data_IF_067634342735
#
_entry.id   IF_067634342735
#
_cell.length_a   1.000
_cell.length_b   1.000
_cell.length_c   1.000
_cell.angle_alpha   90.00
_cell.angle_beta   90.00
_cell.angle_gamma   90.00
#
_symmetry.space_group_name_H-M   'P 1'
#
loop_
_entity.id
_entity.type
_entity.pdbx_description
1 polymer ?
#
# COMPACT_ATOMS: atom_id res chain seq x y z
N UNK A 1 -0.04 -35.80 42.96
CA UNK A 1 -0.72 -35.08 42.25
C UNK A 1 -0.26 -34.56 40.94
N UNK A 2 0.13 -35.38 39.57
CA UNK A 2 1.77 -34.84 39.14
C UNK A 2 0.77 -34.19 37.60
N UNK A 3 1.01 -32.40 37.77
CA UNK A 3 0.56 -31.50 37.00
C UNK A 3 1.14 -31.78 35.09
N UNK A 4 0.38 -32.36 34.86
CA UNK A 4 1.05 -32.86 33.10
C UNK A 4 1.31 -31.68 32.29
N UNK A 5 3.07 -31.37 32.19
CA UNK A 5 2.77 -30.44 31.53
C UNK A 5 2.69 -30.41 29.99
N UNK A 6 2.00 -29.51 29.86
CA UNK A 6 1.04 -29.08 28.58
C UNK A 6 2.02 -28.78 27.36
N UNK A 7 2.10 -29.96 26.72
CA UNK A 7 3.38 -29.37 25.49
C UNK A 7 2.94 -28.24 24.76
N UNK A 8 3.71 -27.28 24.87
CA UNK A 8 3.41 -26.38 24.15
C UNK A 8 3.31 -26.59 22.91
N UNK A 9 2.83 -26.45 21.56
CA UNK A 9 2.95 -27.11 20.20
C UNK A 9 3.65 -25.56 20.15
N UNK A 10 5.02 -25.52 19.27
CA UNK A 10 5.54 -24.89 18.36
C UNK A 10 4.29 -24.34 17.98
N UNK A 11 4.10 -22.91 17.63
CA UNK A 11 3.43 -22.36 16.27
C UNK A 11 4.43 -22.33 15.22
N UNK A 12 3.42 -22.92 14.41
CA UNK A 12 3.31 -23.31 12.88
C UNK A 12 4.07 -22.45 12.30
N UNK A 13 5.43 -22.64 11.63
CA UNK A 13 6.29 -21.92 10.67
C UNK A 13 4.71 -21.01 9.94
N UNK A 14 4.74 -19.89 10.07
CA UNK A 14 4.10 -19.33 9.08
C UNK A 14 4.33 -19.43 7.72
N UNK A 15 5.55 -19.26 7.21
CA UNK A 15 6.14 -19.65 6.02
C UNK A 15 6.45 -20.84 5.55
N UNK A 16 5.55 -21.77 5.99
CA UNK A 16 5.76 -23.37 5.29
C UNK A 16 4.26 -23.23 4.61
N UNK A 17 4.32 -23.70 3.12
CA UNK A 17 3.16 -23.92 2.53
C UNK A 17 2.73 -25.51 2.87
N UNK A 18 1.44 -25.22 3.21
CA UNK A 18 1.15 -26.05 4.06
C UNK A 18 -0.15 -26.91 2.83
N UNK A 19 -0.81 -28.27 2.89
CA UNK A 19 -1.51 -28.93 1.92
C UNK A 19 -2.05 -27.99 1.54
N UNK A 20 -2.99 -27.29 1.63
CA UNK A 20 -4.37 -25.99 1.51
C UNK A 20 -3.50 -24.69 0.92
N UNK A 21 -2.53 -24.70 0.99
CA UNK A 21 -1.91 -23.93 -0.46
C UNK A 21 -1.69 -24.60 -1.63
N UNK A 22 -1.27 -25.98 -1.56
CA UNK A 22 -1.20 -26.73 -2.77
C UNK A 22 -1.86 -26.94 -3.36
N UNK A 23 -3.54 -27.29 -2.82
CA UNK A 23 -4.50 -27.48 -3.45
C UNK A 23 -5.23 -26.26 -4.00
N UNK A 24 -4.92 -25.02 -3.32
CA UNK A 24 -5.14 -23.20 -3.79
C UNK A 24 -4.40 -23.46 -4.94
N UNK A 25 -3.14 -23.99 -5.22
CA UNK A 25 -2.11 -24.04 -6.53
C UNK A 25 -2.82 -24.21 -7.39
N UNK A 26 -3.38 -25.77 -7.59
CA UNK A 26 -3.37 -26.72 -8.11
C UNK A 26 -4.93 -26.14 -9.03
N UNK A 27 -5.81 -25.67 -7.81
CA UNK A 27 -7.45 -24.67 -8.46
C UNK A 27 -6.59 -23.30 -9.46
N UNK A 28 -6.10 -22.79 -8.70
CA UNK A 28 -5.69 -21.83 -9.29
C UNK A 28 -5.32 -21.73 -10.61
N UNK A 29 -4.28 -22.77 -10.90
CA UNK A 29 -4.10 -23.09 -12.29
C UNK A 29 -4.70 -23.52 -13.04
N UNK A 30 -5.69 -24.40 -13.04
CA UNK A 30 -6.76 -25.09 -13.45
C UNK A 30 -7.52 -23.42 -13.85
N UNK A 31 -7.81 -22.41 -13.35
CA UNK A 31 -8.61 -21.53 -13.22
C UNK A 31 -8.39 -20.48 -14.20
N UNK A 32 -7.10 -20.30 -14.21
CA UNK A 32 -5.74 -19.32 -14.81
C UNK A 32 -4.85 -20.41 -15.75
N UNK A 33 -5.64 -20.88 -16.93
CA UNK A 33 -4.22 -21.63 -17.60
C UNK A 33 -3.14 -20.39 -18.07
N UNK A 34 -2.35 -20.96 -18.58
CA UNK A 34 -1.27 -19.97 -18.81
C UNK A 34 -0.98 -19.78 -20.40
N UNK A 35 -2.16 -19.32 -21.23
CA UNK A 35 -2.28 -19.41 -22.74
C UNK A 35 -2.58 -17.94 -23.03
N UNK A 36 -2.18 -17.07 -22.67
CA UNK A 36 -2.03 -15.64 -22.74
C UNK A 36 -0.83 -15.15 -23.68
N UNK A 37 -1.35 -14.88 -25.11
CA UNK A 37 -0.46 -14.63 -25.83
C UNK A 37 0.63 -12.75 -25.35
N UNK A 38 1.52 -12.76 -25.77
CA UNK A 38 2.48 -11.83 -24.88
C UNK A 38 2.04 -10.38 -25.16
N UNK A 39 0.85 -10.07 -25.14
CA UNK A 39 0.22 -8.99 -25.32
C UNK A 39 1.05 -7.93 -24.24
N UNK A 40 1.41 -7.75 -23.38
CA UNK A 40 1.86 -7.10 -21.97
C UNK A 40 1.51 -7.78 -20.70
N UNK A 41 1.81 -6.88 -19.95
CA UNK A 41 2.07 -7.03 -18.01
C UNK A 41 1.10 -6.64 -17.67
N UNK A 42 0.27 -7.31 -16.99
CA UNK A 42 -0.32 -6.17 -15.74
C UNK A 42 0.18 -6.37 -14.49
N UNK A 43 0.86 -5.67 -13.57
CA UNK A 43 1.46 -5.84 -12.41
C UNK A 43 0.91 -5.60 -11.56
N UNK A 44 0.86 -6.91 -10.59
CA UNK A 44 0.26 -6.81 -9.22
C UNK A 44 1.57 -6.70 -7.99
N UNK A 45 0.52 -5.58 -7.07
CA UNK A 45 1.60 -5.61 -5.51
C UNK A 45 1.43 -7.21 -5.01
N UNK A 46 2.36 -7.22 -4.81
CA UNK A 46 2.92 -8.50 -3.56
C UNK A 46 2.78 -7.85 -2.10
N UNK A 47 1.64 -8.49 -1.61
CA UNK A 47 0.79 -8.57 -0.33
C UNK A 47 1.20 -9.83 0.51
N UNK A 48 2.56 -9.55 1.53
CA UNK A 48 2.61 -10.66 2.41
C UNK A 48 1.47 -10.68 3.66
N UNK A 49 0.08 -11.06 3.00
CA UNK A 49 -1.16 -11.56 3.78
C UNK A 49 -1.75 -12.79 2.70
N UNK A 50 -2.08 -13.63 3.28
CA UNK A 50 -3.15 -14.42 2.63
C UNK A 50 -4.38 -14.57 1.90
N UNK A 51 -4.83 -13.84 2.40
CA UNK A 51 -6.68 -13.39 2.57
C UNK A 51 -6.61 -12.34 1.32
N UNK A 52 -5.57 -11.10 1.59
CA UNK A 52 -5.33 -10.01 0.59
C UNK A 52 -4.17 -10.41 -0.29
N UNK A 53 -3.56 -11.57 -0.64
CA UNK A 53 -2.83 -12.08 -1.88
C UNK A 53 -4.02 -12.66 -2.75
N UNK A 54 -4.38 -13.33 -2.37
CA UNK A 54 -5.59 -14.04 -3.19
C UNK A 54 -6.89 -13.16 -3.76
N UNK A 55 -7.04 -12.07 -3.39
CA UNK A 55 -7.58 -11.02 -3.60
C UNK A 55 -6.98 -10.36 -4.92
N UNK A 56 -6.07 -10.12 -4.78
CA UNK A 56 -4.97 -9.34 -6.05
C UNK A 56 -4.85 -10.44 -7.04
N UNK A 57 -3.89 -11.60 -6.62
CA UNK A 57 -4.09 -12.25 -7.56
C UNK A 57 -4.78 -12.93 -8.61
N UNK A 58 -6.46 -12.80 -7.89
CA UNK A 58 -7.42 -13.42 -8.99
C UNK A 58 -8.16 -12.29 -9.20
N UNK A 59 -7.88 -11.06 -8.80
CA UNK A 59 -7.94 -10.11 -9.56
C UNK A 59 -6.80 -9.42 -10.60
N UNK A 60 -5.84 -9.52 -10.97
CA UNK A 60 -4.64 -9.45 -11.94
C UNK A 60 -4.85 -10.60 -12.98
N UNK A 61 -5.48 -12.03 -12.54
CA UNK A 61 -5.40 -12.53 -13.36
C UNK A 61 -6.62 -12.85 -14.32
N UNK A 62 -8.03 -11.92 -13.75
CA UNK A 62 -9.18 -11.96 -14.39
C UNK A 62 -9.03 -10.23 -15.65
N UNK A 63 -7.91 -9.44 -14.79
CA UNK A 63 -7.31 -8.10 -15.88
C UNK A 63 -6.78 -9.13 -16.61
N UNK A 64 -5.63 -9.62 -16.38
CA UNK A 64 -4.67 -10.41 -17.35
C UNK A 64 -5.72 -10.76 -18.06
N UNK A 65 -6.76 -11.72 -17.85
CA UNK A 65 -7.12 -12.38 -19.52
C UNK A 65 -8.08 -11.84 -20.17
N UNK A 66 -8.76 -10.39 -19.43
CA UNK A 66 -9.03 -9.31 -20.69
C UNK A 66 -8.14 -8.86 -21.25
N UNK A 67 -7.32 -8.02 -20.48
CA UNK A 67 -6.63 -7.81 -21.42
C UNK A 67 -5.24 -8.48 -22.60
N UNK A 68 -5.97 -10.11 -22.50
CA UNK A 68 -4.64 -11.22 -23.17
C UNK A 68 -3.08 -10.54 -23.01
N UNK A 69 -2.66 -10.56 -21.25
CA UNK A 69 -1.36 -9.97 -20.90
C UNK A 69 -1.27 -11.05 -20.15
N UNK A 70 0.45 -10.89 -19.13
CA UNK A 70 0.65 -11.65 -18.65
C UNK A 70 0.66 -11.34 -16.98
N UNK A 71 0.52 -12.08 -15.93
CA UNK A 71 0.35 -11.07 -14.69
C UNK A 71 2.16 -11.27 -14.17
N UNK A 72 2.76 -10.36 -13.64
CA UNK A 72 3.79 -10.05 -12.67
C UNK A 72 3.73 -9.57 -11.42
N UNK A 73 4.61 -9.65 -10.84
CA UNK A 73 3.94 -8.91 -9.27
C UNK A 73 5.51 -7.98 -9.22
N UNK A 74 5.11 -7.04 -8.15
CA UNK A 74 6.54 -6.35 -7.64
C UNK A 74 5.89 -6.22 -6.21
N UNK A 75 7.09 -5.43 -5.77
CA UNK A 75 7.26 -5.27 -3.90
C UNK A 75 8.53 -4.49 -4.09
N UNK A 76 8.04 -3.68 -3.15
CA UNK A 76 9.01 -2.22 -2.60
C UNK A 76 9.12 -2.58 -1.22
N UNK A 77 8.45 -3.61 -0.45
CA UNK A 77 8.28 -3.81 0.69
C UNK A 77 9.89 -4.66 1.27
N UNK A 78 10.83 -3.87 2.94
CA UNK A 78 11.59 -4.11 2.99
C UNK A 78 10.94 -5.24 4.23
N UNK A 79 11.40 -6.12 4.41
CA UNK A 79 10.64 -7.37 5.39
C UNK A 79 12.20 -8.30 5.29
N UNK A 80 11.73 -8.79 6.38
CA UNK A 80 13.31 -10.34 6.56
C UNK A 80 12.89 -10.94 5.55
N UNK A 81 14.34 -11.52 5.26
CA UNK A 81 14.42 -12.02 3.57
C UNK A 81 13.96 -13.74 3.71
N UNK A 82 13.63 -14.48 4.83
CA UNK A 82 12.52 -15.61 4.63
C UNK A 82 11.41 -15.22 4.31
N UNK A 83 10.65 -14.59 5.04
CA UNK A 83 9.44 -13.70 4.34
C UNK A 83 9.15 -13.49 2.62
N UNK A 84 10.24 -12.69 2.43
CA UNK A 84 10.45 -12.42 0.58
C UNK A 84 10.16 -14.04 0.66
N UNK A 85 11.27 -14.80 0.27
CA UNK A 85 11.40 -15.86 -0.24
C UNK A 85 10.10 -16.82 -0.70
N UNK A 86 9.42 -16.78 1.01
CA UNK A 86 8.22 -17.38 0.91
C UNK A 86 7.01 -16.34 -0.06
N UNK A 87 6.62 -15.39 -0.13
CA UNK A 87 6.23 -15.01 -0.68
C UNK A 87 6.16 -14.54 -2.40
N UNK A 88 7.23 -14.38 -2.59
CA UNK A 88 7.95 -14.35 -4.05
C UNK A 88 7.96 -15.82 -4.71
N UNK A 89 8.07 -17.08 -4.04
CA UNK A 89 7.09 -18.48 -4.41
C UNK A 89 6.24 -18.57 -4.33
N UNK A 90 5.40 -18.04 -2.94
CA UNK A 90 4.11 -18.20 -3.58
C UNK A 90 3.13 -17.24 -4.81
N UNK A 91 3.55 -16.13 -4.50
CA UNK A 91 3.56 -15.47 -6.52
C UNK A 91 3.69 -15.91 -7.52
N UNK A 92 5.16 -16.38 -7.59
CA UNK A 92 5.64 -17.51 -8.69
C UNK A 92 4.29 -18.66 -9.18
N UNK A 93 4.46 -19.60 -7.85
CA UNK A 93 3.47 -20.49 -8.14
C UNK A 93 2.19 -20.27 -8.60
N UNK A 94 1.62 -19.17 -8.23
CA UNK A 94 0.27 -18.18 -8.80
C UNK A 94 0.40 -17.77 -10.39
N UNK A 95 1.87 -18.21 -10.91
CA UNK A 95 1.75 -17.77 -12.10
C UNK A 95 2.09 -16.09 -12.35
N UNK A 96 2.34 -15.29 -11.37
CA UNK A 96 2.70 -14.04 -10.91
C UNK A 96 4.30 -13.66 -10.46
N UNK A 97 5.32 -14.40 -11.11
CA UNK A 97 6.90 -14.34 -10.83
C UNK A 97 7.10 -12.48 -10.57
N UNK A 98 7.74 -12.39 -9.63
CA UNK A 98 8.27 -11.28 -9.08
C UNK A 98 9.33 -9.96 -10.09
N UNK A 99 9.22 -9.26 -10.59
CA UNK A 99 9.83 -8.70 -11.83
C UNK A 99 10.20 -7.35 -11.04
N UNK A 100 9.68 -6.55 -10.28
CA UNK A 100 10.20 -5.16 -9.74
C UNK A 100 9.92 -5.44 -8.26
N UNK A 101 11.09 -5.35 -7.67
CA UNK A 101 12.07 -5.53 -6.96
C UNK A 101 12.86 -4.04 -5.65
N UNK A 102 12.56 -4.09 -4.74
CA UNK A 102 13.63 -2.81 -4.15
C UNK A 102 15.11 -3.28 -4.69
N UNK A 103 15.66 -3.75 -5.89
CA UNK A 103 16.82 -3.73 -6.17
C UNK A 103 18.18 -2.64 -5.75
N UNK A 104 19.21 -3.21 -6.08
CA UNK A 104 20.23 -1.88 -5.41
C UNK A 104 21.77 -2.28 -6.47
N UNK A 105 21.45 -2.54 -7.80
CA UNK A 105 22.30 -2.42 -8.31
C UNK A 105 23.42 -1.18 -8.82
N UNK A 106 24.32 -1.65 -8.73
CA UNK A 106 25.59 -0.16 -8.34
C UNK A 106 25.09 1.20 -8.83
N UNK A 107 25.11 0.84 -10.39
CA UNK A 107 24.26 1.98 -10.92
C UNK A 107 22.81 2.68 -10.16
N UNK A 108 22.31 1.94 -9.59
CA UNK A 108 20.55 2.40 -9.40
C UNK A 108 21.12 2.93 -7.46
N UNK A 109 22.12 2.28 -6.90
CA UNK A 109 22.99 3.22 -6.13
C UNK A 109 23.44 4.57 -6.34
N UNK A 110 24.24 4.63 -6.95
CA UNK A 110 25.07 6.10 -7.58
C UNK A 110 23.85 6.90 -7.99
N UNK A 111 23.10 6.58 -9.06
CA UNK A 111 22.39 7.60 -9.43
C UNK A 111 21.37 8.04 -8.24
N UNK A 112 20.49 7.04 -7.56
CA UNK A 112 19.84 7.45 -6.45
C UNK A 112 20.57 8.38 -5.09
N UNK A 113 21.75 8.18 -5.08
CA UNK A 113 22.40 9.26 -4.24
C UNK A 113 22.75 10.30 -4.87
N UNK A 114 23.12 10.76 -5.98
CA UNK A 114 23.10 12.03 -6.92
C UNK A 114 22.19 12.22 -6.80
N UNK A 115 20.79 12.23 -7.21
CA UNK A 115 19.72 12.52 -7.51
C UNK A 115 19.09 12.91 -5.96
N UNK A 116 19.19 12.32 -4.53
CA UNK A 116 18.72 12.36 -3.52
C UNK A 116 19.52 13.82 -2.62
N UNK A 117 21.33 13.88 -2.79
CA UNK A 117 21.65 14.97 -2.89
C UNK A 117 21.54 16.02 -2.82
N UNK A 118 21.42 16.26 -4.78
CA UNK A 118 20.96 17.35 -5.64
C UNK A 118 19.34 18.02 -4.78
N UNK A 119 18.32 17.02 -4.50
CA UNK A 119 17.27 17.09 -4.44
C UNK A 119 17.45 17.83 -2.75
N UNK A 120 18.36 17.26 -1.47
CA UNK A 120 18.17 17.60 -0.42
C UNK A 120 18.70 19.33 0.26
N UNK A 121 20.01 19.68 -1.69
CA UNK A 121 20.45 20.48 -1.34
C UNK A 121 18.88 21.59 -1.41
N UNK A 122 18.09 21.78 -2.14
CA UNK A 122 17.04 22.75 -2.32
C UNK A 122 15.65 22.86 -1.67
N UNK A 123 16.16 21.63 -0.60
CA UNK A 123 15.42 21.93 0.52
C UNK A 123 15.84 23.27 1.52
N UNK A 124 15.19 23.75 2.20
CA UNK A 124 15.11 25.13 2.95
C UNK A 124 14.05 24.80 4.02
N UNK A 125 13.04 24.50 3.99
CA UNK A 125 11.97 24.79 5.07
C UNK A 125 11.22 23.35 4.88
N UNK A 126 10.21 22.89 5.57
CA UNK A 126 9.63 21.19 5.31
C UNK A 126 8.43 21.56 3.89
N UNK A 127 8.10 22.67 3.95
CA UNK A 127 7.65 22.89 2.73
C UNK A 127 7.69 23.02 1.51
N UNK A 128 9.13 22.40 1.36
CA UNK A 128 9.80 22.57 -0.09
C UNK A 128 9.34 20.72 -0.36
N UNK A 129 9.95 20.31 0.58
CA UNK A 129 9.59 18.54 0.25
C UNK A 129 8.65 18.44 -0.67
N UNK A 130 7.38 19.15 0.13
CA UNK A 130 6.18 19.46 -0.79
C UNK A 130 6.19 19.28 -2.50
N UNK A 131 6.89 20.04 -2.75
CA UNK A 131 7.12 20.51 -4.36
C UNK A 131 8.31 19.34 -4.77
N UNK A 132 8.71 18.48 -4.65
CA UNK A 132 9.83 17.46 -5.02
C UNK A 132 9.32 16.75 -6.18
N UNK A 133 10.17 16.87 -7.19
CA UNK A 133 9.70 16.33 -8.56
C UNK A 133 10.77 15.30 -8.70
N UNK A 134 10.30 14.22 -9.39
CA UNK A 134 11.28 12.94 -9.38
C UNK A 134 10.59 12.51 -11.55
N UNK A 135 11.54 13.40 -11.97
CA UNK A 135 11.14 13.02 -13.75
C UNK A 135 9.74 14.25 -13.39
N UNK A 136 8.65 13.84 -13.86
CA UNK A 136 7.24 14.13 -14.07
C UNK A 136 6.39 13.88 -13.25
N UNK A 137 6.87 13.08 -12.21
CA UNK A 137 5.60 12.97 -11.17
C UNK A 137 6.37 13.94 -10.00
N UNK A 138 5.08 14.64 -9.38
CA UNK A 138 5.36 15.27 -8.04
C UNK A 138 5.15 14.02 -6.82
N UNK A 139 6.78 13.66 -6.37
CA UNK A 139 6.89 12.91 -5.55
C UNK A 139 6.73 13.29 -3.61
N UNK A 140 7.18 14.90 -3.81
CA UNK A 140 6.68 15.08 -2.56
C UNK A 140 5.73 15.51 -1.13
N UNK A 141 4.76 15.41 -1.57
CA UNK A 141 3.96 14.62 -0.84
C UNK A 141 4.13 13.32 -0.07
N UNK A 142 4.37 12.51 -1.29
CA UNK A 142 4.68 10.52 -0.62
C UNK A 142 5.82 10.66 0.10
N UNK A 143 7.03 11.79 0.17
CA UNK A 143 8.24 11.98 0.86
C UNK A 143 7.79 12.12 1.96
N UNK A 144 6.95 13.30 2.14
CA UNK A 144 6.34 13.96 3.59
C UNK A 144 5.70 13.01 4.07
N UNK A 145 4.76 12.37 3.33
CA UNK A 145 3.91 10.88 4.13
C UNK A 145 4.57 10.25 4.78
N UNK A 146 5.45 9.98 4.13
CA UNK A 146 6.86 8.19 4.69
C UNK A 146 7.97 8.79 5.60
N UNK A 147 7.94 9.51 5.74
CA UNK A 147 8.74 10.62 6.39
C UNK A 147 7.60 10.86 7.94
N UNK A 148 6.92 11.31 8.46
CA UNK A 148 5.86 11.10 9.03
C UNK A 148 5.73 9.52 9.65
N UNK A 149 5.44 8.74 8.42
CA UNK A 149 4.76 7.37 8.72
C UNK A 149 5.93 7.07 9.51
N UNK A 150 6.82 7.17 9.93
CA UNK A 150 8.31 6.63 11.19
C UNK A 150 7.42 7.21 12.87
N UNK A 151 6.62 7.37 12.96
CA UNK A 151 6.18 7.86 14.21
C UNK A 151 6.29 9.41 14.54
N UNK A 152 6.91 10.17 13.56
CA UNK A 152 7.42 11.93 13.46
C UNK A 152 6.09 12.61 13.86
N UNK A 153 6.29 13.75 14.73
CA UNK A 153 5.16 14.40 14.47
C UNK A 153 5.33 15.80 13.75
N UNK A 154 6.41 16.07 13.46
CA UNK A 154 6.94 17.35 12.20
C UNK A 154 7.94 16.57 11.56
N UNK A 155 8.46 16.87 10.47
CA UNK A 155 9.04 17.43 10.09
C UNK A 155 10.68 18.09 10.03
N UNK A 156 11.90 17.42 10.04
CA UNK A 156 13.13 18.12 10.43
C UNK A 156 13.80 17.94 9.24
N UNK A 157 14.34 19.24 8.48
CA UNK A 157 15.38 19.37 7.73
C UNK A 157 16.44 18.49 7.79
N UNK A 158 17.08 18.65 9.04
CA UNK A 158 18.05 18.30 9.50
C UNK A 158 18.21 17.04 10.13
N UNK A 159 17.10 16.41 9.62
CA UNK A 159 17.06 15.35 10.38
C UNK A 159 17.32 14.13 9.02
N UNK A 160 18.57 13.24 9.77
CA UNK A 160 19.46 12.32 8.63
C UNK A 160 18.41 11.55 7.96
N UNK A 161 17.51 11.02 8.44
CA UNK A 161 15.85 10.50 8.12
C UNK A 161 15.54 10.59 7.16
N UNK A 162 15.19 12.20 6.70
CA UNK A 162 14.55 12.76 5.48
C UNK A 162 15.66 12.50 4.24
N UNK A 163 16.89 12.77 4.55
CA UNK A 163 17.48 12.00 3.12
C UNK A 163 17.35 10.80 2.88
N UNK A 164 17.37 9.76 4.01
CA UNK A 164 17.20 8.30 4.10
C UNK A 164 15.87 8.24 2.87
N UNK A 165 14.94 8.87 3.54
CA UNK A 165 13.61 8.76 3.21
C UNK A 165 13.76 9.16 1.29
N UNK A 166 14.17 10.31 1.40
CA UNK A 166 14.41 10.65 -0.60
C UNK A 166 15.40 9.78 -0.94
N UNK A 167 16.26 9.41 -0.34
CA UNK A 167 17.40 8.12 -1.32
C UNK A 167 16.55 7.24 -1.25
N UNK A 168 15.50 6.53 -1.18
CA UNK A 168 14.43 5.52 -1.18
C UNK A 168 13.76 5.96 -2.26
N UNK A 169 13.25 7.00 -1.95
CA UNK A 169 11.97 7.63 -3.41
C UNK A 169 12.84 7.20 -4.65
N UNK A 170 14.05 8.00 -4.85
CA UNK A 170 14.97 8.09 -5.69
C UNK A 170 15.04 6.80 -6.29
N UNK A 171 15.74 5.56 -5.92
CA UNK A 171 15.75 4.41 -5.69
C UNK A 171 14.41 3.64 -6.55
N UNK A 172 13.30 3.73 -5.80
CA UNK A 172 11.94 3.33 -6.31
C UNK A 172 11.65 3.80 -7.44
N UNK A 173 12.03 5.26 -7.83
CA UNK A 173 11.63 5.94 -9.19
C UNK A 173 12.21 5.59 -10.00
N UNK A 174 13.35 5.06 -10.02
CA UNK A 174 14.63 4.60 -11.17
C UNK A 174 14.15 2.50 -11.49
N UNK A 175 13.81 2.15 -10.06
CA UNK A 175 13.28 0.91 -10.48
C UNK A 175 11.91 0.72 -11.57
N UNK A 176 11.28 1.55 -10.77
CA UNK A 176 10.12 1.86 -11.33
C UNK A 176 10.02 2.10 -13.08
N UNK A 177 11.05 2.78 -13.17
CA UNK A 177 11.52 3.34 -14.50
C UNK A 177 11.72 2.57 -15.44
N UNK A 178 12.80 1.84 -14.87
CA UNK A 178 12.98 0.65 -15.91
C UNK A 178 12.12 -0.53 -16.03
N UNK A 179 11.35 -0.85 -14.98
CA UNK A 179 10.39 -1.81 -14.98
C UNK A 179 9.26 -1.34 -16.19
N UNK A 180 8.64 -0.18 -16.69
CA UNK A 180 7.76 0.70 -17.02
C UNK A 180 8.62 1.12 -18.23
N UNK A 181 9.83 0.52 -18.84
CA UNK A 181 10.56 0.88 -19.75
C UNK A 181 10.63 -0.74 -20.79
N UNK A 182 11.06 -1.50 -19.61
CA UNK A 182 11.49 -2.39 -20.55
C UNK A 182 10.19 -3.65 -20.34
N UNK A 183 9.07 -3.14 -20.04
CA UNK A 183 7.64 -3.99 -20.11
C UNK A 183 6.26 -3.15 -20.76
N UNK A 184 5.76 -3.83 -21.36
CA UNK A 184 4.97 -2.92 -22.14
C UNK A 184 3.65 -3.63 -20.81
N UNK A 185 3.52 -2.50 -20.11
CA UNK A 185 2.67 -2.36 -18.68
C UNK A 185 1.14 -1.54 -19.21
N UNK A 186 0.21 -2.87 -19.11
CA UNK A 186 -1.30 -2.52 -19.46
C UNK A 186 -1.73 -2.07 -18.25
N UNK A 187 -1.26 -2.39 -16.87
CA UNK A 187 -2.50 -2.22 -16.26
C UNK A 187 -1.54 -2.55 -14.73
N UNK A 188 -1.93 -2.10 -13.73
CA UNK A 188 -1.32 -1.64 -12.37
C UNK A 188 -2.23 -2.11 -11.26
N UNK A 189 -2.32 -3.82 -10.53
CA UNK A 189 -3.05 -3.63 -9.17
C UNK A 189 -2.31 -3.22 -7.50
N UNK A 190 -3.05 -2.31 -7.22
CA UNK A 190 -2.05 -2.32 -6.32
C UNK A 190 -3.23 -1.87 -4.90
N UNK A 191 -2.42 -2.02 -3.32
CA UNK A 191 -3.12 -1.74 -2.45
C UNK A 191 -3.85 -0.43 -1.94
N UNK A 192 -2.92 0.40 -2.48
CA UNK A 192 -3.04 2.21 -2.15
C UNK A 192 -1.80 2.78 -2.94
N UNK A 193 -2.35 3.99 -3.04
CA UNK A 193 -1.27 5.03 -3.28
C UNK A 193 -0.33 6.32 -2.59
N UNK A 194 -0.69 5.71 -1.59
CA UNK A 194 -0.10 6.69 -0.31
C UNK A 194 1.71 6.14 0.27
N UNK A 195 2.22 7.02 0.99
CA UNK A 195 3.62 6.79 0.68
C UNK A 195 4.55 6.51 -0.58
N UNK A 196 5.84 6.32 -0.60
CA UNK A 196 6.69 6.09 -2.20
C UNK A 196 7.11 4.67 -2.55
N UNK A 197 6.81 3.81 -1.64
CA UNK A 197 6.63 2.56 -1.56
C UNK A 197 5.59 2.12 -3.27
N UNK A 198 4.43 2.76 -2.62
CA UNK A 198 3.23 2.97 -3.42
C UNK A 198 2.83 3.67 -4.42
N UNK A 199 3.08 4.73 -4.11
CA UNK A 199 2.41 6.26 -5.02
C UNK A 199 3.45 6.37 -5.91
N UNK A 200 4.87 6.35 -5.68
CA UNK A 200 5.94 6.68 -7.07
C UNK A 200 5.24 5.81 -7.99
N UNK A 201 5.20 4.02 -8.60
CA UNK A 201 4.13 3.66 -8.99
C UNK A 201 3.10 4.12 -10.02
N UNK A 202 2.25 3.87 -9.42
CA UNK A 202 0.70 4.71 -9.13
C UNK A 202 0.94 6.25 -10.12
N UNK A 203 1.97 6.90 -10.18
CA UNK A 203 2.08 8.66 -10.48
C UNK A 203 2.44 8.06 -11.70
N UNK A 204 3.94 7.46 -11.98
CA UNK A 204 4.47 7.04 -13.16
C UNK A 204 3.20 6.23 -13.86
N UNK A 205 2.76 5.56 -13.33
CA UNK A 205 2.05 4.83 -14.51
C UNK A 205 0.70 5.43 -15.35
N UNK A 206 0.01 6.21 -14.02
CA UNK A 206 -0.76 7.61 -14.61
C UNK A 206 -0.57 7.93 -15.64
N UNK A 207 0.65 9.11 -15.20
CA UNK A 207 1.54 9.61 -16.31
C UNK A 207 1.94 9.37 -17.85
N UNK A 208 2.05 7.53 -17.80
CA UNK A 208 1.64 6.80 -18.69
C UNK A 208 0.92 6.16 -19.51
N UNK A 209 -0.74 7.34 -18.96
CA UNK A 209 -1.38 6.82 -19.07
C UNK A 209 -2.23 5.19 -18.74
N UNK A 210 -1.36 4.23 -18.01
CA UNK A 210 -1.68 2.88 -17.62
C UNK A 210 -2.53 2.97 -16.04
N UNK A 211 -4.03 2.80 -16.26
CA UNK A 211 -4.58 2.51 -15.59
C UNK A 211 -4.50 2.18 -14.34
N UNK A 212 -4.72 2.45 -12.93
CA UNK A 212 -3.97 1.67 -11.96
C UNK A 212 -5.07 1.28 -11.05
N UNK A 213 -5.21 -0.02 -10.66
CA UNK A 213 -6.82 -0.18 -9.74
C UNK A 213 -6.52 -0.62 -8.46
N UNK A 214 -7.30 -0.51 -7.29
CA UNK A 214 -7.29 -1.13 -6.22
C UNK A 214 -8.27 -1.96 -5.57
N UNK A 215 -8.02 -2.92 -5.47
CA UNK A 215 -8.96 -4.19 -4.75
C UNK A 215 -9.29 -3.62 -3.78
N UNK A 216 -10.39 -3.60 -3.27
CA UNK A 216 -10.88 -3.02 -2.39
C UNK A 216 -12.39 -3.91 -1.71
N UNK A 217 -11.58 -5.03 -0.56
CA UNK A 217 -12.70 -5.61 0.37
C UNK A 217 -13.44 -4.64 1.43
N UNK A 218 -14.42 -4.60 1.85
CA UNK A 218 -15.24 -3.90 2.94
C UNK A 218 -15.52 -4.76 3.48
N UNK A 219 -14.56 -5.22 4.80
CA UNK A 219 -14.58 -5.95 6.13
C UNK A 219 -13.85 -6.92 5.85
N UNK A 220 -13.11 -7.64 7.26
CA UNK A 220 -12.00 -8.90 6.81
C UNK A 220 -12.94 -9.92 7.65
N UNK A 221 -14.25 -9.84 7.64
CA UNK A 221 -15.19 -11.12 7.90
C UNK A 221 -16.22 -11.21 6.95
N UNK A 222 -16.13 -12.42 6.44
CA UNK A 222 -17.38 -13.28 5.95
C UNK A 222 -17.93 -12.47 4.49
N UNK A 223 -17.22 -13.39 3.30
CA UNK A 223 -17.70 -12.91 2.06
C UNK A 223 -18.72 -11.67 1.69
N UNK A 224 -17.56 -10.91 1.52
CA UNK A 224 -17.53 -9.17 1.35
C UNK A 224 -17.54 -9.05 0.12
N UNK A 225 -18.46 -8.27 -0.75
CA UNK A 225 -18.45 -7.77 -2.22
C UNK A 225 -17.11 -6.89 -1.99
N UNK A 226 -16.41 -7.63 -3.18
CA UNK A 226 -15.01 -6.86 -3.57
C UNK A 226 -15.07 -5.83 -4.77
N UNK A 227 -14.61 -4.88 -4.62
CA UNK A 227 -14.86 -3.73 -5.57
C UNK A 227 -13.46 -3.52 -6.02
N UNK A 228 -13.06 -4.00 -7.39
CA UNK A 228 -11.88 -2.71 -8.11
C UNK A 228 -12.29 -1.51 -8.21
N UNK A 229 -11.13 -0.59 -7.77
CA UNK A 229 -11.45 0.99 -7.99
C UNK A 229 -10.41 1.43 -8.22
N UNK A 230 -10.58 2.19 -9.65
CA UNK A 230 -9.95 2.98 -10.94
C UNK A 230 -9.29 3.92 -9.78
N UNK A 231 -7.82 4.31 -9.56
CA UNK A 231 -7.09 5.52 -9.07
C UNK A 231 -7.59 6.83 -10.25
N UNK A 232 -8.46 7.78 -9.70
CA UNK A 232 -8.69 8.86 -10.50
C UNK A 232 -7.37 9.50 -10.92
N UNK A 233 -6.84 9.76 -11.95
CA UNK A 233 -5.81 10.45 -12.29
C UNK A 233 -5.54 11.62 -12.33
N UNK A 234 -6.54 12.79 -11.73
CA UNK A 234 -6.62 14.30 -11.24
C UNK A 234 -6.50 13.92 -9.62
N UNK A 235 -7.18 13.69 -8.92
CA UNK A 235 -7.10 13.86 -7.88
C UNK A 235 -5.99 12.27 -7.27
N UNK A 236 -5.47 11.60 -8.05
CA UNK A 236 -4.93 10.30 -7.30
C UNK A 236 -4.98 9.54 -6.64
N UNK A 237 -6.49 9.53 -6.31
CA UNK A 237 -7.26 8.86 -4.99
C UNK A 237 -8.33 7.67 -5.51
N UNK A 238 -7.67 6.25 -4.89
CA UNK A 238 -8.68 5.14 -5.64
C UNK A 238 -9.94 5.38 -4.52
N UNK A 239 -10.34 6.53 -3.88
CA UNK A 239 -11.40 6.40 -3.57
C UNK A 239 -12.47 7.67 -4.34
N UNK A 240 -13.84 7.92 -4.68
CA UNK A 240 -14.36 8.92 -4.77
C UNK A 240 -14.43 9.96 -3.91
N UNK A 241 -13.44 11.29 -4.59
CA UNK A 241 -13.51 12.47 -3.84
C UNK A 241 -14.39 12.83 -2.80
N UNK A 242 -14.20 13.70 -1.68
CA UNK A 242 -15.26 13.79 -1.02
C UNK A 242 -16.19 14.94 -1.28
N UNK A 243 -16.31 15.94 -2.37
CA UNK A 243 -16.95 16.44 -3.08
C UNK A 243 -17.80 15.33 -4.10
N UNK A 244 -17.49 14.33 -4.23
CA UNK A 244 -18.65 13.42 -4.84
C UNK A 244 -19.82 12.75 -3.63
N UNK A 245 -19.21 12.46 -2.67
CA UNK A 245 -20.09 11.97 -1.20
C UNK A 245 -20.90 13.47 -0.90
N UNK A 246 -20.31 14.92 -0.63
CA UNK A 246 -20.76 15.93 -0.60
C UNK A 246 -22.87 15.70 -1.61
N UNK A 247 -22.22 15.62 -3.17
CA UNK A 247 -23.72 15.35 -3.63
C UNK A 247 -24.25 14.04 -3.18
N UNK A 248 -23.76 12.76 -3.01
CA UNK A 248 -24.56 11.76 -2.82
C UNK A 248 -25.51 11.93 -1.50
N UNK A 249 -24.95 12.64 -0.38
CA UNK A 249 -25.63 13.09 0.46
C UNK A 249 -26.52 14.30 0.49
N UNK A 250 -26.07 15.10 -0.63
CA UNK A 250 -27.36 16.22 -0.39
C UNK A 250 -28.35 15.08 -1.53
N UNK A 251 -28.32 13.95 -2.31
CA UNK A 251 -29.58 14.10 -2.88
C UNK A 251 -30.42 12.77 -1.83
N UNK A 252 -29.78 12.63 -0.32
CA UNK A 252 -30.50 12.06 0.45
C UNK A 252 -32.15 12.66 0.49
N UNK A 253 -33.03 12.19 0.68
CA UNK A 253 -33.92 12.91 1.54
C UNK A 253 -33.46 13.61 2.85
N UNK A 254 -34.87 14.20 3.45
CA UNK A 254 -33.78 15.05 4.85
C UNK A 254 -33.81 13.76 5.95
N UNK A 255 -34.83 13.10 5.96
CA UNK A 255 -35.08 11.81 6.95
C UNK A 255 -33.63 11.21 6.91
N UNK A 256 -33.13 10.84 5.81
CA UNK A 256 -32.17 10.05 5.43
C UNK A 256 -30.90 10.58 6.03
N UNK A 257 -30.53 12.30 5.61
CA UNK A 257 -29.60 12.52 5.30
C UNK A 257 -29.54 12.82 7.57
N UNK A 258 -30.76 12.68 7.91
CA UNK A 258 -30.90 13.05 9.81
C UNK A 258 -29.97 11.88 10.28
N UNK A 259 -30.76 10.92 9.39
CA UNK A 259 -29.91 8.97 9.98
C UNK A 259 -28.33 8.92 9.62
N UNK A 260 -27.69 9.27 8.58
CA UNK A 260 -26.95 9.62 8.47
C UNK A 260 -25.83 9.83 9.12
N UNK A 261 -26.13 11.49 9.64
CA UNK A 261 -25.97 12.06 10.33
C UNK A 261 -25.56 11.55 11.58
N UNK A 262 -26.82 10.87 12.47
CA UNK A 262 -26.69 10.10 13.85
C UNK A 262 -25.87 9.08 13.52
N UNK A 263 -25.72 8.38 12.41
CA UNK A 263 -24.55 7.15 12.60
C UNK A 263 -23.23 7.74 12.28
N UNK A 264 -22.83 8.62 11.83
CA UNK A 264 -21.88 9.30 11.33
C UNK A 264 -21.44 9.81 12.97
N UNK A 265 -21.71 11.02 13.37
CA UNK A 265 -21.75 10.98 15.11
C UNK A 265 -21.30 9.51 15.92
N UNK A 266 -22.18 9.05 15.81
CA UNK A 266 -21.55 7.76 16.63
C UNK A 266 -20.61 7.08 16.46
N UNK A 267 -20.03 6.71 15.22
CA UNK A 267 -18.99 6.01 14.18
C UNK A 267 -17.81 6.76 15.08
N UNK A 268 -17.64 7.99 14.99
CA UNK A 268 -16.96 8.77 15.12
C UNK A 268 -16.73 9.00 16.52
N UNK A 269 -17.98 9.34 17.75
CA UNK A 269 -17.51 8.96 18.82
C UNK A 269 -17.40 7.17 19.44
N UNK A 270 -17.41 6.41 18.96
CA UNK A 270 -16.89 5.02 18.75
C UNK A 270 -15.15 4.93 18.67
N UNK A 271 -14.78 5.51 17.35
CA UNK A 271 -13.91 5.90 17.53
C UNK A 271 -12.69 6.14 18.18
N UNK A 272 -13.29 7.55 18.60
CA UNK A 272 -12.55 8.17 19.66
C UNK A 272 -12.66 7.77 20.91
N UNK A 273 -13.58 7.35 21.09
CA UNK A 273 -13.41 6.33 22.40
C UNK A 273 -12.99 4.79 22.71
N UNK A 274 -12.34 4.51 21.33
CA UNK A 274 -11.64 3.23 21.18
C UNK A 274 -12.66 1.60 21.24
N UNK A 275 -13.91 2.41 20.98
CA UNK A 275 -15.11 0.85 21.19
C UNK A 275 -15.18 0.21 19.63
N UNK A 276 -14.97 1.50 18.82
CA UNK A 276 -14.90 0.21 16.94
C UNK A 276 -13.68 0.60 16.09
N UNK A 277 -12.39 0.22 16.12
CA UNK A 277 -11.96 0.09 14.93
C UNK A 277 -11.78 -0.92 13.93
N UNK A 278 -12.95 -1.12 12.99
CA UNK A 278 -12.75 -2.19 12.47
C UNK A 278 -12.00 -2.06 11.15
N UNK A 279 -10.92 -1.18 11.50
CA UNK A 279 -10.25 -0.80 9.59
C UNK A 279 -8.27 -1.00 10.65
N UNK A 280 -8.37 -1.26 11.66
CA UNK A 280 -7.03 -1.62 11.91
C UNK A 280 -7.31 -2.88 12.89
N UNK A 281 -6.97 -4.00 11.93
CA UNK A 281 -7.02 -5.23 12.97
C UNK A 281 -5.78 -5.82 13.60
N UNK A 282 -4.57 -4.89 14.04
CA UNK A 282 -4.14 -5.26 14.92
C UNK A 282 -3.44 -4.21 15.99
N UNK A 283 -3.91 -2.84 15.80
CA UNK A 283 -3.56 -1.82 16.75
C UNK A 283 -5.07 -1.63 17.43
N UNK A 284 -4.74 -1.78 18.94
CA UNK A 284 -6.08 -1.33 19.75
C UNK A 284 -6.47 0.27 19.13
N UNK A 285 -7.52 0.74 20.21
CA UNK A 285 -8.32 1.54 19.72
C UNK A 285 -6.93 2.72 18.95
N UNK A 286 -7.94 3.25 17.80
CA UNK A 286 -6.73 4.34 17.48
C UNK A 286 -6.21 5.53 18.64
N UNK A 287 -6.80 5.91 19.29
CA UNK A 287 -6.65 6.56 20.14
C UNK A 287 -6.46 6.17 21.92
N UNK A 288 -5.81 4.99 21.77
CA UNK A 288 -5.44 4.52 23.72
C UNK A 288 -5.08 6.00 24.24
N UNK A 289 -5.94 5.90 25.19
CA UNK A 289 -5.05 6.57 26.35
C UNK A 289 -3.90 6.43 26.32
N UNK A 290 -2.86 7.01 25.81
CA UNK A 290 -1.68 7.24 26.56
C UNK A 290 -1.79 7.36 28.02
N UNK A 291 -1.45 7.04 28.98
CA UNK A 291 -1.36 7.58 30.21
C UNK A 291 -1.50 9.03 30.34
N UNK A 292 -1.89 9.70 31.34
CA UNK A 292 -2.02 11.00 31.59
C UNK A 292 -0.99 11.64 31.38
N UNK A 293 0.34 11.20 31.54
CA UNK A 293 1.72 11.49 31.32
C UNK A 293 2.25 12.61 30.37
N UNK A 294 1.54 12.23 29.04
CA UNK A 294 1.79 13.40 27.94
C UNK A 294 1.15 14.60 27.96
N UNK A 295 -0.01 14.64 28.54
CA UNK A 295 -1.22 15.82 28.11
C UNK A 295 -0.48 16.77 29.53
N UNK A 296 -0.41 16.59 30.51
CA UNK A 296 0.02 17.28 31.37
C UNK A 296 1.57 18.31 31.14
N UNK A 297 2.81 17.80 30.47
CA UNK A 297 3.53 18.17 29.75
C UNK A 297 3.49 19.03 29.14
N UNK A 298 2.20 19.62 28.68
CA UNK A 298 2.32 20.54 27.42
C UNK A 298 1.39 21.81 27.70
N UNK A 299 0.82 21.96 29.49
CA UNK A 299 0.38 23.22 29.66
C UNK A 299 1.14 23.83 29.71
N UNK A 300 2.74 23.93 29.57
CA UNK A 300 3.52 25.27 29.60
C UNK A 300 3.88 25.65 28.29
N UNK A 301 3.45 25.10 26.92
CA UNK A 301 3.12 25.98 25.35
C UNK A 301 2.15 26.51 25.38
N UNK A 302 2.08 27.49 25.79
CA UNK A 302 0.89 28.75 24.76
C UNK A 302 1.36 28.58 23.32
N UNK A 303 0.54 28.41 22.56
CA UNK A 303 0.59 27.49 20.91
C UNK A 303 -0.15 29.79 20.66
N UNK A 304 1.15 30.28 20.51
CA UNK A 304 0.85 31.48 19.87
C UNK A 304 0.74 31.04 18.10
#
# INVERSE_FOLDING_TARGET
MSIGTKTIKKPLNPYRLTSFHREYFLDFKKRFPAKHADRGVVLCEMVPCYNVSHCFLNSAHVVAEVLSAKVRSFSFYVGKTESWKFWGNYYKECGAPLILKNQKPLWTRLSSQIMARALLRTIQKPADVLSIKLGSILAGPLIYQSYLGLERATMEIQDPHLFKTILRACQIYLNCLRCLQKYSVKQVIISHNQYIQYGILTRMAISRGVPVITPYAHGWRRSIPFTLRRTDSKTLMPFPPYYKFNRLFARLSSRERSQARILGKQRLRDRLEGRLDLTTLKIGPAYQKKKESCLQSTKKRKIL
#
